data_IF_513711292209
#
_entry.id   IF_513711292209
#
_cell.length_a   1.000
_cell.length_b   1.000
_cell.length_c   1.000
_cell.angle_alpha   90.00
_cell.angle_beta   90.00
_cell.angle_gamma   90.00
#
_symmetry.space_group_name_H-M   'P 1'
#
loop_
_entity.id
_entity.type
_entity.pdbx_description
1 polymer ?
#
# COMPACT_ATOMS: atom_id res chain seq x y z
N UNK A 1 -13.13 -1.45 -14.38
CA UNK A 1 -13.29 0.23 -14.86
C UNK A 1 -13.29 0.75 -13.24
N UNK A 2 -12.81 1.77 -13.06
CA UNK A 2 -13.53 2.53 -11.70
C UNK A 2 -14.21 3.54 -12.70
N UNK A 3 -15.48 3.84 -11.39
CA UNK A 3 -16.96 3.96 -12.08
C UNK A 3 -16.39 5.52 -12.44
N UNK A 4 -15.44 6.23 -12.34
CA UNK A 4 -14.83 7.42 -12.77
C UNK A 4 -14.17 7.63 -14.18
N UNK A 5 -14.24 6.25 -14.65
CA UNK A 5 -13.56 6.26 -16.41
C UNK A 5 -11.85 6.56 -15.80
N UNK A 6 -11.37 6.63 -14.83
CA UNK A 6 -9.96 6.53 -14.71
C UNK A 6 -9.38 5.30 -14.94
N UNK A 7 -8.58 5.36 -15.40
CA UNK A 7 -7.68 4.10 -15.74
C UNK A 7 -6.30 3.68 -15.23
N UNK A 8 -6.62 3.07 -13.91
CA UNK A 8 -5.03 2.73 -13.06
C UNK A 8 -3.59 2.56 -13.85
N UNK A 9 -2.50 3.26 -14.18
CA UNK A 9 -1.21 3.23 -14.70
C UNK A 9 -1.16 3.82 -15.62
N UNK A 10 -2.56 4.52 -16.06
CA UNK A 10 -2.34 5.04 -17.20
C UNK A 10 -2.68 6.53 -17.47
N UNK A 11 -3.92 6.78 -16.64
CA UNK A 11 -4.59 8.25 -16.06
C UNK A 11 -3.96 8.61 -14.72
N UNK A 12 -4.08 8.04 -14.10
CA UNK A 12 -3.48 7.85 -12.52
C UNK A 12 -2.41 6.99 -12.11
N UNK A 13 -1.73 6.78 -11.64
CA UNK A 13 -1.25 5.98 -10.35
C UNK A 13 -2.04 5.71 -9.27
N UNK A 14 -1.71 4.78 -9.35
CA UNK A 14 -2.72 4.30 -7.82
C UNK A 14 -1.82 2.89 -7.07
N UNK A 15 -1.43 3.21 -6.09
CA UNK A 15 -0.98 2.89 -4.75
C UNK A 15 -2.64 1.98 -3.71
N UNK A 16 -2.51 0.26 -3.34
CA UNK A 16 -3.28 -0.03 -2.74
C UNK A 16 -2.49 -0.20 -1.76
N UNK A 17 -3.19 -0.26 -0.84
CA UNK A 17 -2.58 -1.02 1.01
C UNK A 17 -3.35 -1.79 0.54
N UNK A 18 -2.51 -3.38 0.87
CA UNK A 18 -2.76 -4.99 0.48
C UNK A 18 -2.81 -4.84 2.16
N UNK A 19 -4.51 -5.27 2.77
CA UNK A 19 -4.45 -5.90 3.65
C UNK A 19 -4.42 -6.97 3.45
N UNK A 20 -3.23 -8.73 4.06
CA UNK A 20 -3.31 -9.88 4.19
C UNK A 20 -5.16 -10.48 4.12
N UNK A 21 -5.18 -11.07 2.79
CA UNK A 21 -6.35 -11.52 2.86
C UNK A 21 -7.84 -11.18 2.16
N UNK A 22 -7.25 -9.39 2.08
CA UNK A 22 -7.95 -8.57 0.72
C UNK A 22 -7.92 -8.62 -0.45
N UNK A 23 -9.03 -9.68 -1.48
CA UNK A 23 -8.48 -9.54 -2.74
C UNK A 23 -8.87 -7.99 -3.38
N UNK A 24 -7.65 -7.48 -4.49
CA UNK A 24 -8.02 -6.53 -5.25
C UNK A 24 -8.88 -7.03 -6.59
N UNK A 25 -9.02 -6.22 -6.97
CA UNK A 25 -10.28 -6.17 -8.21
C UNK A 25 -9.40 -7.09 -9.20
N UNK A 26 -9.79 -8.10 -9.41
CA UNK A 26 -8.71 -8.96 -10.81
C UNK A 26 -9.02 -7.82 -11.96
N UNK A 27 -8.14 -8.64 -12.96
CA UNK A 27 -7.16 -8.05 -14.71
C UNK A 27 -6.45 -7.02 -14.24
N UNK A 28 -5.90 -6.63 -13.07
CA UNK A 28 -4.46 -5.36 -13.16
C UNK A 28 -3.91 -6.09 -12.45
N UNK A 29 -2.17 -5.85 -12.55
CA UNK A 29 -1.16 -5.77 -11.77
C UNK A 29 -1.08 -4.41 -10.75
N UNK A 30 -1.94 -4.68 -9.72
CA UNK A 30 -1.85 -3.47 -8.76
C UNK A 30 -0.24 -3.72 -8.72
N UNK A 31 -0.54 -2.07 -8.31
CA UNK A 31 1.24 -1.83 -7.06
C UNK A 31 0.22 -1.89 -5.82
N UNK A 32 1.37 -2.46 -4.06
CA UNK A 32 1.12 -2.91 -3.13
C UNK A 32 1.77 -2.21 -2.18
N UNK A 33 1.18 -1.64 -1.01
CA UNK A 33 1.93 -1.55 0.16
C UNK A 33 1.52 -2.35 1.40
N UNK A 34 2.57 -3.08 1.78
CA UNK A 34 2.04 -4.36 2.77
C UNK A 34 3.30 -4.40 3.81
N UNK A 35 2.93 -4.70 4.69
CA UNK A 35 3.98 -4.32 6.01
C UNK A 35 3.97 -5.77 6.51
N UNK A 36 4.84 -6.17 6.55
CA UNK A 36 5.53 -7.35 7.07
C UNK A 36 4.64 -8.01 8.51
N UNK A 37 3.68 -8.97 8.31
CA UNK A 37 2.91 -9.58 9.31
C UNK A 37 4.42 -10.00 10.52
N UNK A 38 5.22 -10.58 10.18
CA UNK A 38 6.30 -11.13 10.29
C UNK A 38 7.08 -9.76 11.90
N UNK A 39 7.15 -8.56 11.11
CA UNK A 39 7.86 -7.57 12.09
C UNK A 39 7.02 -6.83 12.47
N UNK A 40 5.81 -6.96 12.44
CA UNK A 40 4.64 -6.23 13.50
C UNK A 40 4.21 -7.25 14.43
N UNK A 41 4.18 -8.70 14.27
CA UNK A 41 4.16 -9.59 15.45
C UNK A 41 5.07 -9.48 16.31
N UNK A 42 6.66 -9.31 15.70
CA UNK A 42 7.54 -9.26 16.71
C UNK A 42 8.10 -8.19 17.52
N UNK A 43 7.58 -7.05 16.74
CA UNK A 43 7.43 -5.66 17.97
C UNK A 43 6.62 -5.45 18.54
N UNK A 44 5.35 -6.03 17.95
CA UNK A 44 4.47 -5.98 19.47
C UNK A 44 4.72 -7.13 20.82
N UNK A 45 5.57 -8.60 20.23
CA UNK A 45 6.17 -9.16 21.48
C UNK A 45 7.14 -8.34 21.99
N UNK A 46 8.10 -7.90 21.39
CA UNK A 46 8.93 -6.97 21.74
C UNK A 46 8.51 -5.71 22.95
N UNK A 47 7.71 -5.13 22.38
CA UNK A 47 6.99 -4.08 23.06
C UNK A 47 6.30 -5.04 24.24
N UNK A 48 5.67 -5.04 24.40
CA UNK A 48 4.72 -6.28 25.69
C UNK A 48 6.09 -6.96 26.89
N UNK A 49 6.91 -7.47 25.89
CA UNK A 49 8.05 -8.23 27.01
C UNK A 49 8.78 -6.36 27.64
N UNK A 50 9.03 -5.22 26.97
CA UNK A 50 9.41 -4.27 27.32
C UNK A 50 8.54 -3.64 28.26
N UNK A 51 7.11 -3.71 28.38
CA UNK A 51 6.46 -3.21 29.84
C UNK A 51 6.49 -4.02 30.83
N UNK A 52 6.28 -5.44 30.35
CA UNK A 52 6.77 -6.28 31.79
C UNK A 52 7.98 -6.37 32.46
N UNK A 53 9.07 -5.77 31.63
CA UNK A 53 10.31 -5.77 32.54
C UNK A 53 10.41 -4.48 33.28
N UNK A 54 9.63 -3.59 33.03
CA UNK A 54 9.90 -2.09 32.97
C UNK A 54 9.08 -1.54 33.89
N UNK A 55 7.99 -2.66 34.49
CA UNK A 55 7.20 -1.73 35.39
C UNK A 55 6.92 -0.18 35.22
N UNK A 56 5.97 0.32 33.50
CA UNK A 56 5.24 1.63 34.20
C UNK A 56 5.95 2.57 33.25
N UNK A 57 6.85 2.42 31.68
CA UNK A 57 7.50 3.11 30.75
C UNK A 57 6.26 3.70 29.72
N UNK A 58 6.21 4.54 29.87
CA UNK A 58 5.12 5.75 28.93
C UNK A 58 5.09 5.44 27.41
N UNK A 59 3.68 5.30 26.68
CA UNK A 59 4.14 5.51 25.12
C UNK A 59 5.05 4.53 24.74
N UNK A 60 4.79 3.52 24.47
CA UNK A 60 5.37 2.75 23.45
C UNK A 60 4.23 2.39 22.00
N UNK A 61 5.00 3.65 21.22
CA UNK A 61 5.18 3.71 19.65
C UNK A 61 6.05 3.25 18.77
N UNK A 62 5.91 2.50 18.02
CA UNK A 62 6.88 1.81 17.20
C UNK A 62 6.52 2.06 16.38
N UNK A 63 7.29 2.32 15.07
CA UNK A 63 7.35 2.60 13.82
C UNK A 63 7.43 1.47 12.48
N UNK A 64 6.88 0.81 11.59
CA UNK A 64 6.68 0.30 10.74
C UNK A 64 7.05 0.59 9.57
N UNK A 65 8.17 0.11 8.62
CA UNK A 65 8.24 0.62 7.17
C UNK A 65 7.67 -0.32 6.38
N UNK A 66 6.52 0.54 5.49
CA UNK A 66 6.06 -0.37 4.98
C UNK A 66 7.21 -0.99 3.73
N UNK A 67 6.89 -2.30 3.04
CA UNK A 67 7.55 -2.78 1.78
C UNK A 67 6.68 -2.25 0.64
N UNK A 68 6.56 -1.50 -0.53
CA UNK A 68 6.29 -1.26 -1.44
C UNK A 68 6.74 -2.16 -2.62
N UNK A 69 5.43 -3.06 -3.37
CA UNK A 69 5.57 -3.90 -4.19
C UNK A 69 5.14 -3.46 -5.38
N UNK A 70 5.84 -2.86 -6.27
CA UNK A 70 5.77 -1.96 -7.63
C UNK A 70 4.73 -3.04 -8.75
N UNK A 71 3.83 -2.89 -9.24
CA UNK A 71 2.50 -3.20 -10.15
C UNK A 71 2.81 -2.55 -10.78
N UNK A 72 2.11 -2.36 -12.12
CA UNK A 72 1.65 -1.90 -13.48
C UNK A 72 1.52 -0.36 -12.92
N UNK A 73 -0.36 -0.07 -11.58
CA UNK A 73 -0.90 0.72 -11.73
C UNK A 73 -0.10 1.70 -10.69
N UNK A 74 0.72 1.44 -10.46
CA UNK A 74 2.03 2.97 -9.67
C UNK A 74 2.45 3.56 -11.18
N UNK A 75 3.47 3.12 -12.10
CA UNK A 75 3.63 3.39 -13.32
C UNK A 75 2.81 4.36 -14.27
N UNK A 76 2.80 5.58 -14.12
CA UNK A 76 2.30 6.70 -14.89
C UNK A 76 3.01 6.28 -16.45
N UNK A 77 2.25 4.95 -17.25
CA UNK A 77 2.57 5.24 -18.82
C UNK A 77 2.31 6.75 -19.60
N UNK A 78 3.08 7.82 -19.74
CA UNK A 78 2.78 8.75 -20.48
C UNK A 78 2.07 8.68 -21.78
N UNK A 79 0.83 8.88 -21.55
CA UNK A 79 0.20 8.83 -22.65
C UNK A 79 0.00 9.91 -23.48
N UNK A 80 0.38 9.71 -25.05
CA UNK A 80 0.38 10.88 -25.57
C UNK A 80 -1.04 11.82 -25.29
N UNK A 81 -0.60 13.05 -25.24
CA UNK A 81 -2.16 13.89 -24.88
C UNK A 81 -3.23 13.51 -25.76
N UNK A 82 -4.06 13.16 -25.37
CA UNK A 82 -5.61 12.65 -25.98
C UNK A 82 -5.71 14.07 -26.79
N UNK A 83 -5.41 13.96 -28.74
CA UNK A 83 -5.60 14.43 -29.52
C UNK A 83 -7.20 14.83 -29.61
N UNK A 84 -7.41 15.95 -29.43
CA UNK A 84 -8.79 17.26 -29.26
C UNK A 84 -9.28 16.17 -31.11
N UNK A 85 -10.21 15.26 -30.88
CA UNK A 85 -10.56 14.82 -32.34
C UNK A 85 -11.77 16.34 -31.88
N UNK A 86 -11.48 17.29 -33.20
CA UNK A 86 -12.05 18.63 -33.28
C UNK A 86 -13.58 17.62 -34.43
N UNK A 87 -14.71 18.22 -33.96
CA UNK A 87 -15.49 17.75 -34.76
C UNK A 87 -16.04 18.56 -35.85
#
# INVERSE_FOLDING_TARGET
>A
MLRAGIRPGVDAGVLSLAIAGSELPGGLDWSTVEFSTYHLGRRCAESILSVLCRTGEANLSFRLLPRINPGRTLQLRRTPPLSCQEK
#
